data_IF_615045754550
#
_entry.id   IF_615045754550
#
_cell.length_a   1.000
_cell.length_b   1.000
_cell.length_c   1.000
_cell.angle_alpha   90.00
_cell.angle_beta   90.00
_cell.angle_gamma   90.00
#
_symmetry.space_group_name_H-M   'P 1'
#
loop_
_entity.id
_entity.type
_entity.pdbx_description
1 polymer ?
#
# COMPACT_ATOMS: atom_id res chain seq x y z
N UNK A 1 14.06 4.74 -1.78
CA UNK A 1 12.47 5.03 -2.42
C UNK A 1 12.88 3.99 -3.55
N UNK A 2 13.77 3.51 -4.14
CA UNK A 2 13.80 2.79 -5.66
C UNK A 2 13.04 1.29 -5.80
N UNK A 3 12.82 1.27 -4.39
CA UNK A 3 12.16 -0.11 -3.85
C UNK A 3 10.71 -0.26 -3.98
N UNK A 4 10.17 0.97 -4.27
CA UNK A 4 8.37 1.24 -4.13
C UNK A 4 7.86 0.71 -5.66
N UNK A 5 6.85 -0.16 -5.32
CA UNK A 5 5.74 -0.84 -6.35
C UNK A 5 4.67 0.47 -6.57
N UNK A 6 3.54 0.03 -7.50
CA UNK A 6 2.34 0.89 -7.73
C UNK A 6 1.98 0.77 -6.23
N UNK A 7 1.39 -0.41 -5.59
CA UNK A 7 1.05 -0.25 -4.23
C UNK A 7 1.65 1.12 -3.56
N UNK A 8 3.09 0.78 -3.42
CA UNK A 8 4.01 1.71 -2.45
C UNK A 8 3.75 3.46 -3.08
N UNK A 9 3.95 3.49 -4.35
CA UNK A 9 3.06 4.73 -4.40
C UNK A 9 1.89 5.73 -4.46
N UNK A 10 1.20 4.17 -4.38
CA UNK A 10 -0.47 4.90 -3.89
C UNK A 10 -0.66 5.31 -2.42
N UNK A 11 -0.08 4.35 -1.53
CA UNK A 11 -0.01 4.72 -0.51
C UNK A 11 0.43 5.96 0.10
N UNK A 12 1.80 6.37 -0.77
CA UNK A 12 2.24 7.66 0.02
C UNK A 12 1.82 9.08 -1.20
N UNK A 13 0.75 8.32 -2.01
CA UNK A 13 0.12 9.41 -2.55
C UNK A 13 -1.26 9.72 -1.82
N UNK A 14 -1.71 8.74 -1.07
CA UNK A 14 -2.76 8.40 -0.27
C UNK A 14 -2.78 9.74 1.10
N UNK A 15 -1.23 8.99 2.07
CA UNK A 15 -0.65 9.71 3.06
C UNK A 15 -0.50 10.98 2.65
N UNK A 16 -0.33 11.32 1.48
CA UNK A 16 0.02 12.61 0.92
C UNK A 16 -1.41 13.45 0.91
N UNK A 17 -2.23 13.30 0.34
CA UNK A 17 -3.54 14.07 0.34
C UNK A 17 -4.25 13.64 1.80
N UNK A 18 -4.44 12.85 2.17
CA UNK A 18 -5.40 12.49 3.11
C UNK A 18 -4.75 12.57 4.50
N UNK A 19 -3.81 11.97 4.66
CA UNK A 19 -3.19 11.58 6.09
C UNK A 19 -1.61 12.41 6.75
N UNK A 20 -0.95 13.46 6.37
CA UNK A 20 -0.65 14.55 5.84
C UNK A 20 0.20 14.73 7.01
N UNK A 21 -0.15 14.51 8.36
CA UNK A 21 0.25 14.74 9.68
C UNK A 21 1.01 13.46 10.00
N UNK A 22 0.28 12.45 10.03
CA UNK A 22 0.66 11.03 10.10
C UNK A 22 2.16 10.87 9.05
N UNK A 23 2.13 11.43 7.49
CA UNK A 23 3.21 11.52 6.69
C UNK A 23 4.42 12.31 7.49
N UNK A 24 4.03 13.23 7.70
CA UNK A 24 5.60 13.79 8.55
C UNK A 24 5.76 13.31 9.94
N UNK A 25 4.78 12.44 10.62
CA UNK A 25 5.14 12.26 11.74
C UNK A 25 6.17 10.70 11.73
N UNK A 26 5.76 9.81 10.40
CA UNK A 26 6.93 8.75 10.27
C UNK A 26 7.74 9.72 8.85
N UNK A 27 7.71 10.53 8.71
CA UNK A 27 9.69 11.13 8.38
C UNK A 27 10.25 11.45 9.38
N UNK A 28 9.37 12.46 9.94
CA UNK A 28 10.64 12.43 11.54
C UNK A 28 11.13 11.08 11.68
N UNK A 29 9.77 10.37 12.77
CA UNK A 29 10.55 8.85 12.75
C UNK A 29 11.59 8.14 11.64
N UNK A 30 12.04 8.73 10.65
CA UNK A 30 12.82 7.84 9.63
C UNK A 30 12.42 6.27 9.16
N UNK A 31 10.60 6.06 9.58
CA UNK A 31 10.01 4.67 9.29
C UNK A 31 8.94 4.94 7.95
N UNK A 32 9.08 6.03 7.41
CA UNK A 32 8.58 5.91 6.09
C UNK A 32 8.91 4.98 4.89
N UNK A 33 9.82 4.97 4.70
CA UNK A 33 10.32 3.97 4.07
C UNK A 33 10.34 2.59 4.57
N UNK A 34 10.14 2.37 5.56
CA UNK A 34 9.57 0.97 5.98
C UNK A 34 8.65 0.60 5.94
N UNK A 35 7.78 1.56 6.47
CA UNK A 35 5.90 1.31 6.42
C UNK A 35 5.27 1.22 5.09
N UNK A 36 6.47 2.32 4.16
CA UNK A 36 5.76 2.08 2.65
C UNK A 36 5.84 0.62 2.00
N UNK A 37 7.08 0.25 2.41
CA UNK A 37 8.12 -1.36 1.94
C UNK A 37 7.27 -2.28 2.43
N UNK A 38 6.45 -2.16 3.56
CA UNK A 38 5.90 -3.21 4.48
C UNK A 38 4.79 -3.55 3.91
N UNK A 39 3.99 -2.35 3.74
CA UNK A 39 2.54 -2.10 3.32
C UNK A 39 2.17 -2.73 2.04
N UNK A 40 3.18 -2.52 1.25
CA UNK A 40 3.31 -2.67 0.02
C UNK A 40 3.39 -4.58 -0.54
N UNK A 41 4.39 -4.96 0.46
CA UNK A 41 4.54 -6.42 0.54
C UNK A 41 3.07 -7.02 0.92
N UNK A 42 2.79 -6.29 2.10
CA UNK A 42 1.24 -7.00 2.83
C UNK A 42 0.15 -7.34 1.51
N UNK A 43 0.30 -5.88 1.07
CA UNK A 43 -0.37 -5.53 -0.18
C UNK A 43 -0.63 -6.82 -1.52
N UNK A 44 0.75 -6.82 -2.60
CA UNK A 44 1.21 -8.04 -3.06
C UNK A 44 0.98 -9.17 -2.67
N UNK A 45 0.88 -9.59 -1.37
CA UNK A 45 1.02 -11.11 -1.00
C UNK A 45 -0.43 -11.28 -0.35
N UNK A 46 -1.58 -10.68 -0.42
CA UNK A 46 -3.23 -10.59 -0.30
C UNK A 46 -3.58 -10.29 -2.16
N UNK A 47 -2.98 -10.04 -2.31
CA UNK A 47 -3.18 -9.97 -4.13
C UNK A 47 -2.98 -11.60 -4.96
N UNK A 48 -1.91 -12.39 -4.44
CA UNK A 48 -1.62 -12.98 -5.07
C UNK A 48 -2.40 -14.21 -4.46
N UNK A 49 -2.67 -14.34 -3.30
CA UNK A 49 -4.00 -14.87 -2.39
C UNK A 49 -5.12 -14.93 -3.25
N UNK A 50 -5.68 -14.31 -3.54
CA UNK A 50 -7.22 -13.80 -3.99
C UNK A 50 -6.84 -14.62 -5.54
N UNK A 51 -5.76 -14.27 -5.99
CA UNK A 51 -5.61 -14.38 -7.73
C UNK A 51 -5.78 -15.96 -7.51
N UNK A 52 -4.97 -16.81 -6.25
CA UNK A 52 -4.40 -18.03 -6.07
C UNK A 52 -6.17 -18.68 -5.93
N UNK A 53 -6.81 -17.74 -5.27
CA UNK A 53 -8.10 -18.51 -4.71
C UNK A 53 -9.49 -18.44 -5.88
N UNK A 54 -8.83 -18.08 -6.97
CA UNK A 54 -9.50 -18.12 -8.63
C UNK A 54 -10.37 -16.92 -8.38
N UNK A 55 -9.96 -15.36 -7.83
CA UNK A 55 -10.77 -14.31 -8.03
C UNK A 55 -10.03 -13.87 -9.32
N UNK A 56 -10.50 -12.81 -10.50
CA UNK A 56 -9.94 -12.30 -11.61
C UNK A 56 -9.11 -11.43 -11.28
N UNK A 57 -7.88 -11.15 -11.62
CA UNK A 57 -7.27 -10.02 -11.43
C UNK A 57 -7.14 -8.59 -11.20
N UNK A 58 -8.33 -8.40 -12.05
CA UNK A 58 -8.50 -6.76 -12.03
C UNK A 58 -9.67 -6.58 -10.86
N UNK A 59 -10.45 -7.94 -10.18
CA UNK A 59 -11.22 -7.79 -9.35
C UNK A 59 -10.42 -7.76 -7.39
N UNK A 60 -9.40 -8.52 -8.06
CA UNK A 60 -8.45 -8.67 -6.53
C UNK A 60 -7.82 -7.56 -6.22
N UNK A 61 -7.67 -7.20 -7.50
CA UNK A 61 -6.32 -5.35 -7.59
C UNK A 61 -7.45 -4.31 -7.00
N UNK A 62 -8.57 -4.49 -7.48
CA UNK A 62 -9.78 -3.29 -6.71
C UNK A 62 -9.93 -3.76 -5.95
N UNK A 63 -10.41 -5.11 -5.72
CA UNK A 63 -10.44 -5.38 -3.81
C UNK A 63 -9.31 -4.79 -2.91
N UNK A 64 -8.07 -4.91 -3.19
CA UNK A 64 -7.14 -4.85 -2.40
C UNK A 64 -6.91 -3.49 -2.00
N UNK A 65 -6.93 -2.23 -3.41
CA UNK A 65 -6.90 -0.87 -3.27
C UNK A 65 -7.98 -0.33 -2.77
N UNK A 66 -8.80 -1.02 -2.81
CA UNK A 66 -9.92 -0.43 -1.33
C UNK A 66 -9.53 -0.08 -0.35
N UNK A 67 -9.26 -1.51 0.39
CA UNK A 67 -8.83 -1.93 1.46
C UNK A 67 -7.93 -1.43 1.88
N UNK A 68 -6.41 -1.31 1.14
CA UNK A 68 -5.40 -0.68 1.68
C UNK A 68 -5.26 0.94 1.49
N UNK A 69 -6.06 1.72 0.97
CA UNK A 69 -6.43 2.64 1.18
C UNK A 69 -7.32 3.52 1.90
N UNK A 70 -8.04 2.74 2.44
CA UNK A 70 -8.84 3.09 3.37
C UNK A 70 -9.37 2.46 4.47
N UNK A 71 -7.82 1.36 4.86
CA UNK A 71 -6.88 1.34 6.53
C UNK A 71 -6.09 2.65 6.73
#
# INVERSE_FOLDING_TARGET
MKHLTRFGILRLQFLQSCKPELLQEMQHAGALEDHLVSSQRSAEWELDQLIFAGMEEEEAELFILNEYIMA
#
